data_IF_048550966948
#
_entry.id   IF_048550966948
#
_cell.length_a   1.000
_cell.length_b   1.000
_cell.length_c   1.000
_cell.angle_alpha   90.00
_cell.angle_beta   90.00
_cell.angle_gamma   90.00
#
_symmetry.space_group_name_H-M   'P 1'
#
loop_
_entity.id
_entity.type
_entity.pdbx_description
1 polymer ?
#
# COMPACT_ATOMS: atom_id res chain seq x y z
N UNK A 1 36.72 -17.69 -14.07
CA UNK A 1 35.63 -18.33 -14.17
C UNK A 1 34.24 -17.46 -14.39
N UNK A 2 33.75 -18.28 -15.69
CA UNK A 2 32.69 -17.73 -16.30
C UNK A 2 31.05 -18.16 -15.80
N UNK A 3 30.62 -16.84 -15.94
CA UNK A 3 29.58 -16.86 -14.78
C UNK A 3 28.03 -16.64 -16.12
N UNK A 4 27.05 -17.40 -16.07
CA UNK A 4 25.58 -16.78 -16.61
C UNK A 4 25.24 -16.41 -15.58
N UNK A 5 24.47 -14.83 -15.42
CA UNK A 5 23.76 -14.83 -14.76
C UNK A 5 21.67 -14.69 -14.79
N UNK A 6 21.64 -13.80 -14.71
CA UNK A 6 20.04 -13.29 -15.26
C UNK A 6 19.84 -11.89 -14.81
N UNK A 7 20.98 -11.52 -14.18
CA UNK A 7 21.69 -10.14 -13.87
C UNK A 7 22.73 -9.35 -13.98
N UNK A 8 22.55 -8.36 -13.78
CA UNK A 8 23.86 -7.42 -14.22
C UNK A 8 24.55 -6.99 -13.15
N UNK A 9 23.97 -7.46 -11.82
CA UNK A 9 24.10 -6.51 -10.68
C UNK A 9 23.07 -7.61 -9.58
N UNK A 10 23.44 -7.87 -8.52
CA UNK A 10 22.39 -8.35 -7.34
C UNK A 10 21.92 -7.16 -6.72
N UNK A 11 20.78 -6.56 -7.11
CA UNK A 11 20.19 -5.15 -6.53
C UNK A 11 19.07 -5.25 -5.73
N UNK A 12 18.16 -5.94 -6.40
CA UNK A 12 16.73 -6.86 -5.58
C UNK A 12 16.99 -7.80 -5.14
N UNK A 13 17.78 -8.70 -5.40
CA UNK A 13 17.90 -10.26 -4.62
C UNK A 13 19.73 -11.08 -4.62
N UNK A 14 19.65 -11.66 -4.19
CA UNK A 14 20.53 -13.10 -4.44
C UNK A 14 20.75 -13.44 -5.95
N UNK A 15 21.11 -13.42 -7.11
CA UNK A 15 21.40 -13.79 -8.68
C UNK A 15 21.75 -15.44 -8.36
N UNK A 16 21.27 -16.07 -8.97
CA UNK A 16 21.76 -17.31 -9.33
C UNK A 16 22.39 -17.48 -10.40
N UNK A 17 23.79 -18.05 -10.20
CA UNK A 17 24.90 -17.96 -11.48
C UNK A 17 25.09 -19.73 -11.87
N UNK A 18 25.14 -19.67 -13.16
CA UNK A 18 25.46 -20.96 -13.49
C UNK A 18 27.19 -20.60 -14.01
N UNK A 19 27.45 -21.75 -13.89
CA UNK A 19 28.87 -22.18 -14.89
C UNK A 19 29.00 -22.10 -15.97
N UNK A 20 30.06 -21.53 -16.60
CA UNK A 20 29.79 -22.14 -18.12
C UNK A 20 31.49 -22.05 -18.27
N UNK A 21 32.03 -22.81 -19.23
CA UNK A 21 33.45 -23.16 -19.67
C UNK A 21 34.10 -21.97 -20.57
N UNK A 22 32.79 -21.56 -21.33
CA UNK A 22 33.67 -20.69 -22.48
C UNK A 22 32.43 -19.25 -22.71
N UNK A 23 33.31 -18.38 -23.32
CA UNK A 23 32.41 -17.07 -23.45
C UNK A 23 32.19 -17.09 -24.53
N UNK A 24 30.84 -17.01 -25.20
CA UNK A 24 29.97 -16.72 -26.48
C UNK A 24 31.03 -15.95 -27.62
N UNK A 25 31.19 -16.40 -28.83
CA UNK A 25 31.77 -15.69 -29.46
C UNK A 25 32.02 -14.13 -30.27
N UNK A 26 30.15 -14.42 -30.22
CA UNK A 26 29.42 -13.56 -30.51
C UNK A 26 28.76 -12.15 -29.75
N UNK A 27 29.12 -12.79 -28.12
CA UNK A 27 29.01 -11.71 -26.98
C UNK A 27 29.43 -10.24 -27.00
N UNK A 28 28.42 -9.59 -27.14
CA UNK A 28 28.42 -7.99 -27.29
C UNK A 28 29.49 -7.24 -25.59
N UNK A 29 29.73 -6.97 -25.22
CA UNK A 29 30.66 -6.13 -24.22
C UNK A 29 30.07 -5.01 -23.68
N UNK A 30 28.95 -5.46 -23.06
CA UNK A 30 28.27 -4.31 -22.58
C UNK A 30 29.07 -3.04 -21.39
N UNK A 31 30.15 -4.45 -20.36
CA UNK A 31 30.47 -3.37 -19.34
C UNK A 31 31.94 -3.97 -19.19
N UNK A 32 32.85 -2.85 -19.02
CA UNK A 32 34.05 -3.68 -18.57
C UNK A 32 34.40 -2.82 -17.50
N UNK A 33 35.01 -3.73 -16.20
CA UNK A 33 35.17 -3.03 -14.97
C UNK A 33 36.41 -3.25 -14.22
N UNK A 34 37.43 -2.46 -14.24
CA UNK A 34 38.68 -2.83 -13.64
C UNK A 34 38.31 -3.62 -12.41
N UNK A 35 39.43 -4.87 -11.83
CA UNK A 35 38.83 -5.32 -10.10
C UNK A 35 40.05 -4.68 -9.62
N UNK A 36 39.64 -4.11 -8.11
CA UNK A 36 40.53 -3.65 -7.42
C UNK A 36 41.15 -5.00 -6.51
N UNK A 37 40.08 -5.33 -6.34
CA UNK A 37 39.99 -7.00 -5.38
C UNK A 37 39.39 -8.25 -5.36
N UNK A 38 39.98 -9.46 -5.67
CA UNK A 38 39.75 -10.50 -5.92
C UNK A 38 39.76 -11.80 -5.20
N UNK A 39 39.51 -12.05 -3.73
CA UNK A 39 40.19 -12.73 -2.95
C UNK A 39 38.61 -14.00 -2.14
N UNK A 40 39.35 -15.07 -2.55
CA UNK A 40 38.71 -16.32 -1.69
C UNK A 40 38.80 -16.29 -0.23
N UNK A 41 37.77 -16.42 0.44
CA UNK A 41 37.56 -16.82 1.48
C UNK A 41 36.15 -17.90 1.81
N UNK A 42 37.30 -19.34 2.12
CA UNK A 42 36.33 -20.27 1.87
C UNK A 42 35.60 -20.72 1.03
N UNK A 43 33.92 -20.73 0.89
CA UNK A 43 32.91 -20.68 0.29
C UNK A 43 32.50 -19.41 -1.00
N UNK A 44 33.75 -18.15 -0.29
CA UNK A 44 33.33 -17.13 -0.87
C UNK A 44 34.31 -16.83 -1.53
N UNK A 45 33.71 -15.85 -2.61
CA UNK A 45 34.87 -14.92 -3.54
C UNK A 45 34.59 -13.57 -3.29
N UNK A 46 35.49 -12.79 -2.50
CA UNK A 46 35.19 -10.79 -2.24
C UNK A 46 35.56 -10.63 -3.27
N UNK A 47 34.42 -9.89 -4.22
CA UNK A 47 35.06 -8.69 -5.45
C UNK A 47 34.59 -7.76 -5.31
N UNK A 48 35.76 -6.52 -5.48
CA UNK A 48 36.03 -5.14 -5.48
C UNK A 48 36.23 -4.66 -6.43
N UNK A 49 35.01 -3.91 -7.38
CA UNK A 49 35.12 -3.43 -8.67
C UNK A 49 35.53 -2.25 -8.17
N UNK A 50 36.72 -1.23 -9.39
CA UNK A 50 36.76 0.08 -9.38
C UNK A 50 35.60 0.74 -10.05
N UNK A 51 34.39 1.14 -9.14
CA UNK A 51 33.83 2.11 -9.62
C UNK A 51 32.83 2.85 -8.62
N UNK A 52 32.43 3.64 -8.99
CA UNK A 52 31.68 4.72 -7.74
C UNK A 52 30.74 3.76 -7.12
N UNK A 53 29.40 2.87 -7.45
CA UNK A 53 28.49 2.32 -7.41
C UNK A 53 28.41 1.02 -7.31
N UNK A 54 28.18 -0.02 -6.72
CA UNK A 54 27.99 -1.60 -7.26
C UNK A 54 29.35 -2.08 -7.34
N UNK A 55 29.88 -1.95 -6.40
CA UNK A 55 31.07 -2.10 -6.58
C UNK A 55 31.80 -3.11 -5.50
N UNK A 56 31.28 -3.80 -4.22
CA UNK A 56 31.52 -4.60 -3.78
C UNK A 56 30.10 -5.81 -3.35
N UNK A 57 30.65 -7.01 -3.68
CA UNK A 57 29.61 -8.25 -3.64
C UNK A 57 30.27 -9.44 -3.68
N UNK A 58 29.66 -10.62 -3.33
CA UNK A 58 30.24 -11.52 -3.22
C UNK A 58 29.67 -13.24 -4.30
N UNK A 59 31.21 -14.14 -4.79
CA UNK A 59 30.62 -15.33 -5.72
C UNK A 59 30.40 -16.21 -4.28
N UNK A 60 29.11 -16.48 -4.02
CA UNK A 60 29.16 -17.49 -2.69
C UNK A 60 29.11 -19.21 -3.63
N UNK A 61 29.94 -20.03 -3.83
CA UNK A 61 29.45 -21.41 -4.17
C UNK A 61 29.48 -22.38 -2.89
N UNK A 62 28.55 -23.16 -3.03
CA UNK A 62 27.87 -23.63 -1.96
C UNK A 62 27.33 -25.29 -2.54
N UNK A 63 27.03 -26.27 -2.21
CA UNK A 63 26.41 -27.46 -2.27
C UNK A 63 24.61 -27.64 -1.71
N UNK A 64 23.77 -27.33 -2.48
CA UNK A 64 22.47 -27.70 -1.74
C UNK A 64 21.78 -28.34 -2.83
N UNK A 65 20.47 -29.58 -2.77
CA UNK A 65 19.97 -30.52 -3.38
C UNK A 65 20.85 -31.66 -3.96
N UNK A 66 22.20 -31.52 -3.53
CA UNK A 66 23.19 -32.48 -4.08
C UNK A 66 24.13 -32.10 -5.21
N UNK A 67 23.70 -30.62 -5.72
CA UNK A 67 24.29 -29.79 -6.81
C UNK A 67 25.17 -28.99 -6.18
N UNK A 68 26.34 -28.42 -6.76
CA UNK A 68 27.10 -27.47 -6.28
C UNK A 68 25.72 -26.16 -7.49
N UNK A 69 25.72 -25.54 -6.48
CA UNK A 69 25.11 -23.98 -6.97
C UNK A 69 25.73 -22.88 -6.69
N UNK A 70 26.22 -21.92 -7.86
CA UNK A 70 26.68 -20.48 -7.75
C UNK A 70 25.81 -19.76 -7.33
N UNK A 71 26.11 -18.26 -6.29
CA UNK A 71 25.24 -17.47 -6.47
C UNK A 71 26.22 -15.82 -6.22
N UNK A 72 25.61 -14.83 -6.83
CA UNK A 72 26.36 -13.27 -6.40
C UNK A 72 25.43 -12.86 -5.97
N UNK A 73 25.87 -12.26 -5.05
CA UNK A 73 25.42 -11.28 -3.88
C UNK A 73 26.05 -10.08 -3.25
N UNK A 74 25.48 -8.87 -2.99
CA UNK A 74 25.99 -8.25 -1.87
C UNK A 74 25.33 -8.58 -0.72
N UNK A 75 26.18 -7.34 0.39
CA UNK A 75 26.04 -7.20 1.77
C UNK A 75 24.72 -6.71 1.81
N UNK A 76 24.26 -6.04 1.47
CA UNK A 76 22.11 -6.14 1.50
C UNK A 76 21.57 -6.99 1.08
N UNK A 77 22.07 -7.78 -0.05
CA UNK A 77 21.11 -9.01 -0.92
C UNK A 77 21.11 -9.84 0.40
N UNK A 78 22.94 -10.25 1.16
CA UNK A 78 22.66 -11.17 2.04
C UNK A 78 22.48 -11.21 3.31
N UNK A 79 21.86 -10.08 3.92
CA UNK A 79 21.26 -10.01 4.86
C UNK A 79 19.57 -9.86 4.78
N UNK A 80 18.76 -9.53 3.63
CA UNK A 80 17.53 -10.25 3.54
C UNK A 80 16.84 -11.28 4.15
N UNK A 81 15.85 -10.81 4.96
CA UNK A 81 14.65 -12.05 5.26
C UNK A 81 14.66 -12.63 4.23
N UNK A 82 14.39 -14.25 4.96
CA UNK A 82 13.68 -15.25 3.86
C UNK A 82 12.73 -15.79 4.64
N UNK A 83 11.46 -15.27 4.79
CA UNK A 83 10.56 -15.64 5.82
C UNK A 83 10.01 -17.01 4.68
N UNK A 84 9.89 -18.45 5.82
CA UNK A 84 9.24 -19.49 4.99
C UNK A 84 7.70 -19.44 5.01
N UNK A 85 7.46 -18.38 4.27
CA UNK A 85 5.83 -18.31 4.03
C UNK A 85 5.66 -18.26 2.30
N UNK A 86 4.48 -19.18 2.24
CA UNK A 86 3.58 -19.29 0.92
C UNK A 86 2.27 -18.05 0.50
N UNK A 87 2.67 -18.05 -0.58
CA UNK A 87 1.96 -16.87 -0.74
C UNK A 87 1.06 -17.12 -1.53
N UNK A 88 0.04 -16.88 -0.90
CA UNK A 88 -1.70 -17.35 -1.91
C UNK A 88 -1.16 -17.20 -3.28
N UNK A 89 -2.16 -18.12 -4.64
CA UNK A 89 -1.62 -17.82 -5.49
C UNK A 89 -3.82 -17.12 -6.63
N UNK A 90 -4.59 -17.44 -5.26
CA UNK A 90 -5.56 -16.95 -5.49
C UNK A 90 -5.56 -15.25 -6.18
N UNK A 91 -6.64 -15.05 -7.39
CA UNK A 91 -7.09 -13.49 -7.59
C UNK A 91 -7.30 -12.85 -5.95
N UNK A 92 -6.53 -11.74 -6.61
CA UNK A 92 -6.78 -10.43 -5.21
C UNK A 92 -8.34 -9.85 -5.63
N UNK A 93 -9.42 -10.12 -5.17
CA UNK A 93 -10.71 -9.65 -4.56
C UNK A 93 -11.50 -9.72 -6.08
N UNK A 94 -11.38 -11.09 -6.28
CA UNK A 94 -11.66 -11.46 -7.66
C UNK A 94 -11.97 -10.68 -8.73
N UNK A 95 -11.02 -10.07 -8.85
CA UNK A 95 -10.66 -8.83 -9.79
C UNK A 95 -9.58 -10.40 -11.11
N UNK A 96 -10.05 -9.72 -11.94
CA UNK A 96 -9.72 -11.05 -13.52
C UNK A 96 -8.60 -10.62 -14.18
N UNK A 97 -8.52 -8.92 -14.48
CA UNK A 97 -7.63 -8.42 -15.25
C UNK A 97 -7.56 -7.02 -14.70
N UNK A 98 -6.55 -7.02 -13.68
CA UNK A 98 -5.61 -5.91 -13.13
C UNK A 98 -4.20 -5.20 -13.48
N UNK A 99 -4.59 -4.34 -14.82
CA UNK A 99 -3.76 -3.42 -15.35
C UNK A 99 -3.34 -2.77 -14.36
N UNK A 100 -1.78 -2.76 -14.21
CA UNK A 100 -0.93 -1.88 -13.08
C UNK A 100 -0.14 -1.05 -13.66
N UNK A 101 -0.17 0.47 -13.50
CA UNK A 101 0.30 1.24 -13.72
C UNK A 101 2.09 1.36 -13.47
N UNK A 102 3.06 1.28 -14.07
CA UNK A 102 4.60 1.19 -13.24
C UNK A 102 5.07 2.87 -13.71
N UNK A 103 5.54 3.72 -12.70
CA UNK A 103 6.33 4.93 -13.22
C UNK A 103 7.75 4.68 -13.79
N UNK A 104 7.74 5.67 -14.69
CA UNK A 104 8.95 4.82 -15.65
C UNK A 104 10.33 5.31 -15.09
N UNK A 105 10.16 5.94 -13.67
CA UNK A 105 11.29 6.57 -13.07
C UNK A 105 11.98 5.30 -12.04
N UNK A 106 10.86 4.10 -11.97
CA UNK A 106 11.25 2.89 -11.32
C UNK A 106 12.23 2.05 -12.05
N UNK A 107 13.29 1.75 -11.64
CA UNK A 107 14.52 1.42 -12.04
C UNK A 107 14.67 -0.08 -11.96
N UNK A 108 13.65 -0.42 -11.16
CA UNK A 108 13.66 -2.06 -10.26
C UNK A 108 12.19 -2.48 -10.68
N UNK A 109 11.56 -2.62 -11.10
CA UNK A 109 9.97 -2.60 -11.03
C UNK A 109 9.69 -3.85 -10.53
N UNK A 110 8.62 -4.24 -10.12
CA UNK A 110 8.16 -5.24 -10.29
C UNK A 110 6.98 -5.59 -11.07
N UNK A 111 7.67 -7.39 -10.83
CA UNK A 111 7.30 -7.71 -12.28
C UNK A 111 5.92 -8.27 -12.38
N UNK A 112 5.67 -8.67 -10.78
CA UNK A 112 3.94 -9.71 -10.73
C UNK A 112 3.72 -10.55 -11.91
N UNK A 113 4.63 -11.31 -12.34
CA UNK A 113 5.08 -12.13 -13.29
C UNK A 113 4.17 -13.42 -12.45
N UNK A 114 4.23 -13.85 -11.29
CA UNK A 114 3.01 -14.77 -10.61
C UNK A 114 2.09 -14.74 -10.23
N UNK A 115 1.25 -13.47 -10.85
CA UNK A 115 0.43 -12.75 -10.68
C UNK A 115 -1.04 -12.62 -12.09
N UNK A 116 -2.21 -12.58 -11.64
CA UNK A 116 -3.13 -12.30 -12.55
C UNK A 116 -3.24 -10.47 -12.57
N UNK A 117 -2.18 -10.37 -13.17
CA UNK A 117 -2.64 -8.68 -13.75
C UNK A 117 -0.94 -8.08 -14.57
N UNK A 118 -1.24 -7.66 -15.48
CA UNK A 118 -0.64 -6.93 -16.26
C UNK A 118 0.15 -5.45 -15.78
N UNK A 119 1.23 -5.35 -16.83
CA UNK A 119 2.04 -3.85 -16.46
C UNK A 119 1.70 -2.87 -17.29
N UNK A 120 1.94 -1.74 -17.02
CA UNK A 120 2.20 -1.04 -18.47
C UNK A 120 2.76 0.12 -17.75
N UNK A 121 3.76 0.93 -18.28
CA UNK A 121 4.78 1.80 -18.15
C UNK A 121 4.27 3.28 -18.70
N UNK A 122 4.55 3.87 -17.22
CA UNK A 122 3.98 5.53 -17.82
C UNK A 122 4.37 6.34 -16.90
N UNK A 123 4.50 7.79 -17.09
CA UNK A 123 4.57 8.33 -15.88
C UNK A 123 3.27 9.04 -14.87
N UNK A 124 3.87 8.48 -13.65
CA UNK A 124 2.68 8.81 -12.76
C UNK A 124 3.02 10.26 -12.24
N UNK A 125 1.53 10.63 -11.41
CA UNK A 125 1.57 12.07 -10.78
C UNK A 125 2.51 12.03 -9.41
N UNK A 126 2.06 10.61 -8.74
CA UNK A 126 2.72 10.69 -7.68
C UNK A 126 3.09 8.98 -7.57
N UNK A 127 3.98 8.35 -6.76
CA UNK A 127 3.83 6.77 -6.32
C UNK A 127 4.53 6.53 -7.84
N UNK A 128 5.09 5.01 -7.06
CA UNK A 128 5.68 4.24 -8.47
C UNK A 128 4.61 2.99 -9.31
N UNK A 129 3.37 2.57 -8.15
CA UNK A 129 2.71 1.61 -8.84
C UNK A 129 1.17 2.30 -8.92
N UNK A 130 -0.02 2.56 -9.67
CA UNK A 130 -0.97 2.80 -9.54
C UNK A 130 -1.96 2.37 -10.44
N UNK A 131 -3.29 2.36 -9.77
CA UNK A 131 -4.32 2.13 -10.57
C UNK A 131 -4.93 3.23 -11.54
N UNK A 132 -4.98 3.20 -12.84
CA UNK A 132 -5.65 4.69 -13.74
C UNK A 132 -6.56 3.95 -14.03
N UNK A 133 -7.77 4.80 -13.84
CA UNK A 133 -9.22 4.36 -14.30
C UNK A 133 -9.51 5.99 -14.88
N UNK A 134 -10.27 6.31 -16.14
CA UNK A 134 -10.59 7.15 -16.99
C UNK A 134 -9.95 8.23 -17.23
N UNK A 135 -8.42 7.74 -17.14
CA UNK A 135 -7.41 8.51 -17.32
C UNK A 135 -6.45 9.24 -15.74
N UNK A 136 -7.38 9.11 -14.75
CA UNK A 136 -7.37 9.43 -13.45
C UNK A 136 -6.56 8.38 -12.67
N UNK A 137 -5.10 8.24 -11.76
CA UNK A 137 -4.94 7.87 -10.90
C UNK A 137 -5.81 8.12 -9.50
N UNK A 138 -6.49 6.74 -9.88
CA UNK A 138 -6.98 6.84 -8.49
C UNK A 138 -6.36 5.70 -7.22
N UNK A 139 -5.59 4.58 -7.43
CA UNK A 139 -4.95 4.64 -6.34
C UNK A 139 -3.34 4.40 -6.81
N UNK A 140 -2.27 4.47 -5.63
CA UNK A 140 -1.15 4.55 -5.68
C UNK A 140 -0.19 3.66 -4.67
N UNK A 141 0.62 3.53 -4.83
CA UNK A 141 1.63 2.49 -3.71
C UNK A 141 3.04 3.59 -4.31
N UNK A 142 3.79 4.01 -2.89
CA UNK A 142 5.32 4.38 -3.24
C UNK A 142 5.77 2.99 -2.53
N UNK A 143 7.17 3.14 -3.31
CA UNK A 143 7.81 1.97 -2.77
C UNK A 143 8.97 2.43 -1.93
N UNK A 144 9.40 1.92 -1.10
CA UNK A 144 10.77 2.84 -0.13
C UNK A 144 11.31 1.67 -0.03
N UNK A 145 12.69 1.12 0.44
CA UNK A 145 13.84 0.52 1.09
C UNK A 145 13.92 1.66 2.79
N UNK A 146 14.29 0.76 3.51
CA UNK A 146 13.90 1.18 5.19
C UNK A 146 15.46 2.12 5.01
N UNK A 147 16.46 2.01 4.10
CA UNK A 147 17.27 3.54 3.70
C UNK A 147 16.74 4.51 3.22
N UNK A 148 16.07 4.77 2.16
CA UNK A 148 15.68 5.49 1.67
C UNK A 148 14.13 6.30 2.25
N UNK A 149 13.62 5.56 3.26
CA UNK A 149 12.92 5.68 3.95
C UNK A 149 13.60 6.75 5.50
N UNK A 150 14.43 6.40 5.99
CA UNK A 150 15.44 7.01 6.92
C UNK A 150 15.86 8.04 6.18
N UNK A 151 16.41 8.15 5.05
CA UNK A 151 17.09 9.50 4.28
C UNK A 151 16.30 10.50 4.30
N UNK A 152 14.77 10.12 3.63
CA UNK A 152 13.59 10.93 3.44
C UNK A 152 13.02 11.45 4.32
N UNK A 153 13.01 10.68 5.96
CA UNK A 153 12.33 11.35 6.76
C UNK A 153 13.21 12.20 7.58
N UNK A 154 14.88 12.41 7.53
CA UNK A 154 15.42 12.96 8.38
C UNK A 154 16.32 14.20 7.51
N UNK A 155 16.03 14.30 5.80
CA UNK A 155 16.17 14.83 5.41
C UNK A 155 14.73 16.07 5.04
N UNK A 156 13.44 15.58 5.73
CA UNK A 156 11.90 16.38 5.74
C UNK A 156 11.16 15.71 4.13
N UNK A 157 12.11 14.84 3.32
CA UNK A 157 11.88 14.98 1.75
C UNK A 157 10.17 13.98 1.82
N UNK A 158 10.19 13.30 3.18
CA UNK A 158 8.85 12.49 3.06
C UNK A 158 7.56 13.03 3.34
N UNK A 159 7.93 14.26 3.86
CA UNK A 159 6.58 14.97 4.48
C UNK A 159 6.31 15.01 2.95
N UNK A 160 6.49 16.13 2.00
CA UNK A 160 6.48 16.77 1.02
C UNK A 160 5.85 15.27 -0.19
N UNK A 161 6.79 13.93 -0.21
CA UNK A 161 6.10 13.16 -0.76
C UNK A 161 4.65 12.38 -0.38
N UNK A 162 4.33 12.65 0.98
CA UNK A 162 3.19 12.09 1.70
C UNK A 162 2.43 13.18 1.17
N UNK A 163 2.00 14.08 1.18
CA UNK A 163 1.50 15.77 0.89
C UNK A 163 1.16 15.51 -0.38
N UNK A 164 1.72 14.61 -1.56
CA UNK A 164 1.23 14.43 -3.22
C UNK A 164 0.74 13.50 -3.11
N UNK A 165 0.87 12.52 -2.07
CA UNK A 165 0.14 10.88 -2.13
C UNK A 165 -1.00 11.16 -1.36
N UNK A 166 -1.32 11.60 -0.66
CA UNK A 166 -2.60 12.61 0.01
C UNK A 166 -3.53 12.75 -0.43
N UNK A 167 -3.05 13.41 -1.86
CA UNK A 167 -4.28 13.76 -2.92
C UNK A 167 -4.89 13.09 -4.02
N UNK A 168 -3.87 11.83 -3.32
CA UNK A 168 -4.98 10.19 -4.38
C UNK A 168 -5.69 9.67 -3.71
N UNK A 169 -6.74 9.13 -3.91
CA UNK A 169 -8.06 8.83 -3.21
C UNK A 169 -7.61 7.59 -2.30
N UNK A 170 -7.02 6.70 -2.86
CA UNK A 170 -6.22 5.88 -2.06
C UNK A 170 -4.20 5.46 -2.02
N UNK A 171 -3.90 6.06 -1.55
CA UNK A 171 -2.72 5.74 -1.68
C UNK A 171 -2.14 5.00 -0.11
N UNK A 172 -0.88 4.80 -0.09
CA UNK A 172 -0.04 4.13 0.63
C UNK A 172 1.75 4.15 0.43
N UNK A 173 2.38 4.12 1.34
CA UNK A 173 4.06 3.49 0.92
C UNK A 173 3.62 2.28 1.95
N UNK A 174 4.91 1.32 0.81
CA UNK A 174 5.04 0.14 0.99
C UNK A 174 6.67 0.22 1.44
N UNK A 175 6.94 -0.14 2.08
CA UNK A 175 8.81 -0.34 3.04
C UNK A 175 9.64 -2.05 3.01
N UNK A 176 10.16 -2.04 2.40
CA UNK A 176 10.82 -3.35 2.13
C UNK A 176 11.71 -4.06 3.34
N UNK A 177 11.30 -3.96 4.58
CA UNK A 177 11.67 -4.33 5.53
C UNK A 177 10.83 -4.59 6.70
N UNK A 178 11.16 -5.14 7.78
CA UNK A 178 10.62 -5.39 8.59
C UNK A 178 10.53 -3.93 9.86
N UNK A 179 10.07 -3.77 10.37
CA UNK A 179 9.46 -2.19 11.65
C UNK A 179 10.82 -2.48 12.09
N UNK A 180 10.88 -3.51 13.10
CA UNK A 180 11.91 -4.20 13.81
C UNK A 180 13.52 -4.19 13.71
N UNK A 181 14.01 -3.52 12.20
CA UNK A 181 15.11 -3.25 11.88
C UNK A 181 15.16 -1.32 12.02
N UNK A 182 14.26 -1.26 12.07
CA UNK A 182 14.32 0.24 12.55
C UNK A 182 14.96 0.86 13.58
N UNK A 183 14.91 -0.01 14.57
CA UNK A 183 15.83 -0.76 15.89
C UNK A 183 17.08 -1.30 15.71
N UNK A 184 17.64 -1.43 14.57
CA UNK A 184 19.08 -2.01 14.89
C UNK A 184 19.63 -0.52 13.49
N UNK A 185 19.26 0.59 13.55
CA UNK A 185 19.90 1.22 12.50
C UNK A 185 21.65 1.43 13.55
N UNK A 186 22.50 1.74 12.63
CA UNK A 186 23.93 1.96 13.27
C UNK A 186 23.88 3.36 13.01
N UNK A 187 23.34 4.09 11.87
CA UNK A 187 23.70 5.92 12.03
C UNK A 187 22.86 6.75 12.18
N UNK A 188 21.69 5.95 12.75
CA UNK A 188 20.48 7.68 12.88
C UNK A 188 20.18 6.91 13.85
N UNK A 189 19.35 7.40 15.27
CA UNK A 189 19.01 7.32 16.56
C UNK A 189 17.60 6.65 15.79
N UNK A 190 17.29 5.18 16.50
CA UNK A 190 16.20 4.73 16.60
C UNK A 190 14.69 5.86 16.63
N UNK A 191 14.81 6.25 17.73
CA UNK A 191 13.77 7.10 18.46
C UNK A 191 13.40 7.82 17.14
N UNK A 192 14.12 8.87 17.02
CA UNK A 192 14.28 10.04 16.02
C UNK A 192 12.98 9.04 14.38
N UNK A 193 13.75 7.66 14.15
CA UNK A 193 12.79 7.39 13.02
C UNK A 193 11.31 6.49 13.11
N UNK A 194 11.32 6.13 14.52
CA UNK A 194 10.54 5.73 15.17
C UNK A 194 9.13 6.70 15.26
N UNK A 195 9.60 8.11 15.63
CA UNK A 195 8.49 9.25 16.28
C UNK A 195 8.49 9.95 14.80
N UNK A 196 9.63 9.92 14.16
CA UNK A 196 9.21 10.32 12.41
C UNK A 196 8.04 10.10 11.66
N UNK A 197 8.28 8.05 12.20
CA UNK A 197 6.98 7.55 11.61
C UNK A 197 5.32 7.56 12.00
N UNK A 198 5.23 8.05 13.51
CA UNK A 198 4.27 7.96 13.89
C UNK A 198 3.72 9.19 13.65
N UNK A 199 4.32 9.93 13.36
CA UNK A 199 4.22 11.60 12.98
C UNK A 199 3.84 11.62 11.91
N UNK A 200 4.43 10.74 11.04
CA UNK A 200 3.64 11.23 9.59
C UNK A 200 2.66 10.07 9.47
N UNK A 201 2.09 9.18 10.05
CA UNK A 201 1.02 8.60 10.29
C UNK A 201 -0.38 9.52 11.14
N UNK A 202 0.06 10.61 11.51
CA UNK A 202 -0.89 11.06 12.10
C UNK A 202 -0.87 12.32 11.78
N UNK A 203 -0.50 13.12 10.90
CA UNK A 203 -0.12 14.24 9.73
C UNK A 203 -0.70 13.77 8.60
N UNK A 204 -0.48 11.96 7.97
CA UNK A 204 -1.17 11.35 7.16
C UNK A 204 -2.06 10.24 7.20
N UNK A 205 -3.16 10.62 7.51
CA UNK A 205 -3.60 9.52 8.58
C UNK A 205 -4.21 8.61 7.08
N UNK A 206 -4.67 9.28 5.79
CA UNK A 206 -5.13 8.34 4.82
C UNK A 206 -4.02 7.81 4.00
N UNK A 207 -2.44 7.86 4.47
CA UNK A 207 -1.24 7.07 3.40
C UNK A 207 -1.13 6.78 4.78
N UNK A 208 -1.24 5.04 4.83
CA UNK A 208 -0.65 3.61 5.14
C UNK A 208 0.98 3.95 5.07
N UNK A 209 1.86 3.97 6.13
CA UNK A 209 3.20 3.35 5.77
C UNK A 209 2.93 1.55 6.76
N UNK A 210 3.52 0.92 5.00
CA UNK A 210 3.17 -0.63 5.91
C UNK A 210 4.70 -0.83 5.19
N UNK A 211 5.19 -2.14 6.28
CA UNK A 211 6.40 -2.94 6.50
C UNK A 211 6.25 -3.96 6.40
N UNK A 212 6.44 -4.40 4.82
CA UNK A 212 6.43 -5.88 4.17
C UNK A 212 7.40 -6.71 4.79
N UNK A 213 8.41 -6.45 5.57
CA UNK A 213 9.79 -7.42 5.81
C UNK A 213 10.32 -7.82 4.31
N UNK A 214 10.07 -8.28 3.16
CA UNK A 214 10.84 -8.57 1.86
C UNK A 214 10.33 -7.82 0.53
N UNK A 215 10.90 -7.71 -0.64
CA UNK A 215 10.79 -7.43 -1.90
C UNK A 215 9.29 -8.40 -2.38
N UNK A 216 8.99 -9.77 -1.95
CA UNK A 216 8.53 -10.14 -2.85
C UNK A 216 7.07 -10.41 -1.82
N UNK A 217 6.97 -9.79 -0.77
CA UNK A 217 5.89 -9.58 0.24
C UNK A 217 5.34 -7.91 -0.08
N UNK A 218 6.63 -7.20 -0.40
CA UNK A 218 6.31 -5.43 -0.84
C UNK A 218 5.17 -5.96 -2.25
N UNK A 219 5.64 -6.51 -3.48
CA UNK A 219 5.11 -6.67 -4.19
C UNK A 219 3.25 -7.51 -4.29
N UNK A 220 3.73 -8.37 -3.22
CA UNK A 220 2.35 -8.91 -2.52
C UNK A 220 1.10 -8.15 -2.18
N UNK A 221 1.65 -7.37 -1.22
CA UNK A 221 0.94 -6.38 -0.73
C UNK A 221 -0.07 -4.85 -2.01
N UNK A 222 1.24 -4.70 -2.46
CA UNK A 222 0.84 -3.92 -3.86
C UNK A 222 -0.06 -4.75 -4.87
N UNK A 223 -0.07 -5.68 -4.75
CA UNK A 223 -0.89 -6.26 -6.16
C UNK A 223 -2.17 -6.17 -4.93
N UNK A 224 -2.20 -6.89 -4.06
CA UNK A 224 -3.91 -6.80 -3.39
C UNK A 224 -4.24 -5.29 -3.10
N UNK A 225 -3.45 -4.32 -2.49
CA UNK A 225 -3.78 -3.03 -2.64
C UNK A 225 -4.64 -2.25 -3.81
N UNK A 226 -3.86 -2.75 -5.10
CA UNK A 226 -4.63 -2.57 -5.91
C UNK A 226 -5.69 -2.66 -6.81
N UNK A 227 -5.79 -4.04 -6.25
CA UNK A 227 -7.08 -5.04 -6.56
C UNK A 227 -8.21 -4.66 -5.75
N UNK A 228 -7.89 -4.36 -4.31
CA UNK A 228 -8.84 -3.86 -3.62
C UNK A 228 -9.52 -2.73 -3.85
N UNK A 229 -8.64 -1.61 -4.58
CA UNK A 229 -9.08 -0.44 -5.20
C UNK A 229 -9.90 0.00 -6.01
N UNK A 230 -9.58 -0.88 -6.67
CA UNK A 230 -10.19 -1.76 -8.37
C UNK A 230 -11.56 -2.05 -7.99
N UNK A 231 -12.07 -2.89 -6.82
CA UNK A 231 -12.64 -3.60 -6.89
C UNK A 231 -14.24 -2.73 -6.24
N UNK A 232 -13.32 -1.72 -5.00
CA UNK A 232 -13.60 -0.22 -3.97
C UNK A 232 -14.44 0.71 -5.05
N UNK A 233 -14.19 0.52 -6.42
CA UNK A 233 -14.42 1.85 -7.13
C UNK A 233 -15.43 1.36 -7.94
N UNK A 234 -15.29 0.35 -8.30
CA UNK A 234 -16.80 -0.49 -9.11
C UNK A 234 -17.92 -0.45 -8.27
N UNK A 235 -17.66 -1.00 -7.01
CA UNK A 235 -18.70 -0.73 -5.71
C UNK A 235 -19.12 0.77 -5.90
N UNK A 236 -18.70 1.65 -5.21
CA UNK A 236 -18.41 2.68 -5.46
C UNK A 236 -19.03 3.53 -6.44
N UNK A 237 -19.47 3.22 -7.31
CA UNK A 237 -19.81 3.75 -8.73
C UNK A 237 -21.12 3.00 -9.21
N UNK A 238 -21.35 1.85 -8.53
CA UNK A 238 -22.63 1.19 -8.43
C UNK A 238 -23.60 2.10 -7.54
N UNK A 239 -22.89 2.24 -6.16
CA UNK A 239 -23.63 2.83 -4.95
C UNK A 239 -23.76 4.39 -5.73
N UNK A 240 -23.10 4.95 -6.07
CA UNK A 240 -23.44 6.76 -6.79
C UNK A 240 -24.57 6.33 -7.46
N UNK A 241 -24.47 5.59 -9.05
CA UNK A 241 -25.79 5.43 -9.60
C UNK A 241 -27.26 5.14 -8.73
N UNK A 242 -27.20 4.44 -7.72
CA UNK A 242 -28.23 3.99 -7.08
C UNK A 242 -28.83 4.60 -6.18
N UNK A 243 -27.43 5.94 -5.47
CA UNK A 243 -28.11 6.96 -4.95
C UNK A 243 -28.58 8.16 -5.81
N UNK A 244 -28.44 8.17 -7.14
CA UNK A 244 -28.38 9.38 -8.16
C UNK A 244 -30.00 9.36 -8.28
N UNK A 245 -30.21 7.58 -8.50
CA UNK A 245 -31.48 6.78 -8.39
C UNK A 245 -32.74 6.98 -7.83
N UNK A 246 -32.47 7.85 -5.99
CA UNK A 246 -33.41 7.66 -5.17
C UNK A 246 -33.87 9.08 -5.66
N UNK A 247 -35.44 8.82 -5.31
CA UNK A 247 -36.56 9.58 -5.16
C UNK A 247 -36.32 10.63 -3.76
N UNK A 248 -36.07 11.43 -3.49
CA UNK A 248 -36.21 11.95 -2.26
C UNK A 248 -37.89 11.41 -1.59
N UNK A 249 -38.07 10.92 -0.51
CA UNK A 249 -38.84 10.68 0.20
C UNK A 249 -39.86 12.00 0.44
N UNK A 250 -41.29 12.11 0.25
CA UNK A 250 -42.05 13.16 0.50
C UNK A 250 -41.98 13.05 2.25
N UNK A 251 -41.83 14.60 2.85
CA UNK A 251 -41.36 14.52 4.34
C UNK A 251 -42.94 13.79 4.69
N UNK A 252 -42.39 12.36 5.86
CA UNK A 252 -43.53 11.47 6.30
C UNK A 252 -44.44 12.90 7.24
N UNK A 253 -45.53 12.71 6.93
CA UNK A 253 -46.55 13.33 8.26
C UNK A 253 -46.28 13.24 9.38
N UNK A 254 -46.07 14.16 9.99
CA UNK A 254 -46.16 14.19 11.22
C UNK A 254 -46.59 12.73 12.10
N UNK A 255 -45.28 12.28 13.00
CA UNK A 255 -46.40 10.93 13.58
C UNK A 255 -47.39 11.22 14.19
N UNK A 256 -48.89 10.39 14.62
CA UNK A 256 -49.89 10.44 14.98
C UNK A 256 -49.78 10.90 16.62
N UNK A 257 -50.18 11.81 17.18
CA UNK A 257 -50.16 12.67 18.74
C UNK A 257 -50.43 10.80 19.70
N UNK A 258 -49.36 11.24 19.82
CA UNK A 258 -49.76 10.11 21.60
C UNK A 258 -50.01 10.37 22.17
N UNK A 259 -51.28 9.48 23.45
CA UNK A 259 -51.66 9.64 24.73
C UNK A 259 -51.32 10.47 25.48
N UNK A 260 -49.55 10.23 25.36
CA UNK A 260 -49.11 11.02 26.33
C UNK A 260 -48.44 12.47 25.84
N UNK A 261 -48.26 12.51 24.80
CA UNK A 261 -47.83 14.24 24.06
C UNK A 261 -49.06 15.21 24.04
N UNK A 262 -50.40 14.22 24.02
CA UNK A 262 -51.86 15.55 24.21
C UNK A 262 -51.38 15.71 25.89
N UNK A 263 -51.34 14.85 26.78
CA UNK A 263 -51.12 15.17 28.36
C UNK A 263 -50.39 15.77 28.40
N UNK A 264 -49.27 15.87 28.11
CA UNK A 264 -48.16 17.15 28.44
C UNK A 264 -48.37 18.40 27.78
N UNK A 265 -49.04 18.24 26.42
CA UNK A 265 -49.83 19.74 25.89
C UNK A 265 -50.74 20.18 27.61
N UNK A 266 -51.85 19.57 27.53
CA UNK A 266 -52.92 19.69 28.30
C UNK A 266 -52.55 20.63 29.89
N UNK A 267 -50.99 19.81 30.48
CA UNK A 267 -51.23 20.25 31.91
C UNK A 267 -50.87 22.20 31.95
N UNK A 268 -51.50 23.07 30.72
CA UNK A 268 -51.92 24.09 30.72
C UNK A 268 -52.93 24.41 31.91
N UNK A 269 -53.51 25.59 32.59
CA UNK A 269 -54.06 25.36 33.54
C UNK A 269 -55.46 25.12 33.04
N UNK A 270 -56.11 25.41 32.07
CA UNK A 270 -57.32 25.32 31.39
C UNK A 270 -57.87 24.58 30.61
N UNK A 271 -57.06 23.43 31.09
CA UNK A 271 -56.97 21.66 29.91
C UNK A 271 -57.64 20.46 30.81
N UNK A 272 -58.55 20.02 31.19
CA UNK A 272 -58.89 19.14 32.16
C UNK A 272 -58.56 17.99 31.74
N UNK A 273 -57.48 17.01 31.70
CA UNK A 273 -57.60 15.66 31.18
C UNK A 273 -56.75 14.64 32.36
N UNK A 274 -57.18 13.77 32.15
CA UNK A 274 -57.03 11.89 33.32
C UNK A 274 -55.63 11.89 33.02
N UNK A 275 -54.77 11.72 33.62
CA UNK A 275 -53.34 10.81 33.97
C UNK A 275 -53.44 9.30 33.02
N UNK A 276 -55.03 8.88 33.14
CA UNK A 276 -54.46 7.73 32.32
C UNK A 276 -56.25 7.42 31.64
N UNK A 277 -56.18 6.26 30.51
CA UNK A 277 -56.95 6.15 29.73
C UNK A 277 -56.97 6.76 28.65
N UNK A 278 -58.22 6.67 27.98
CA UNK A 278 -58.89 7.32 26.75
C UNK A 278 -58.48 9.15 26.97
N UNK A 279 -57.72 9.44 25.45
CA UNK A 279 -57.98 11.16 26.03
C UNK A 279 -59.25 11.17 24.88
N UNK A 280 -60.08 12.05 25.89
CA UNK A 280 -61.40 12.43 25.38
C UNK A 280 -61.51 13.33 23.84
N UNK A 281 -62.30 13.34 22.42
CA UNK A 281 -62.35 13.26 21.53
C UNK A 281 -62.10 14.99 21.27
N UNK A 282 -62.70 15.58 22.71
CA UNK A 282 -62.43 17.28 22.00
C UNK A 282 -61.03 17.48 22.51
N UNK A 283 -60.47 17.09 23.34
CA UNK A 283 -59.62 17.30 24.02
C UNK A 283 -58.21 16.66 22.83
N UNK A 284 -58.65 16.26 22.00
CA UNK A 284 -57.70 15.64 21.09
C UNK A 284 -57.83 16.77 19.68
N UNK A 285 -59.02 17.03 19.32
CA UNK A 285 -59.09 18.06 18.49
C UNK A 285 -58.26 19.55 18.65
N UNK A 286 -58.63 19.82 20.18
CA UNK A 286 -57.76 20.95 20.90
C UNK A 286 -56.41 21.20 20.36
N UNK A 287 -55.91 19.90 21.19
CA UNK A 287 -54.51 19.67 20.25
C UNK A 287 -54.15 19.68 18.74
N UNK A 288 -54.80 18.78 18.18
CA UNK A 288 -54.28 19.22 17.01
C UNK A 288 -54.46 20.42 15.92
N UNK A 289 -55.48 20.91 16.25
CA UNK A 289 -55.80 22.55 16.27
C UNK A 289 -54.45 23.66 16.62
N UNK A 290 -54.25 23.32 17.98
CA UNK A 290 -52.52 24.30 18.33
C UNK A 290 -51.36 23.73 17.79
N UNK A 291 -51.69 22.09 17.22
CA UNK A 291 -50.10 21.64 16.47
C UNK A 291 -50.28 22.12 15.03
N UNK A 292 -51.40 22.17 14.46
CA UNK A 292 -51.52 23.41 13.33
C UNK A 292 -51.69 24.55 12.88
N UNK A 293 -51.56 25.46 14.54
CA UNK A 293 -51.20 26.53 14.07
C UNK A 293 -49.61 27.11 14.43
N UNK A 294 -48.58 25.69 14.82
CA UNK A 294 -47.44 25.63 15.19
C UNK A 294 -47.51 26.21 16.92
N UNK A 295 -48.11 26.10 17.42
CA UNK A 295 -48.47 26.60 18.76
C UNK A 295 -47.44 25.62 19.74
N UNK A 296 -47.04 24.22 19.20
CA UNK A 296 -46.38 23.43 20.16
C UNK A 296 -45.88 22.42 18.80
#
# INVERSE_FOLDING_TARGET
MILKAKDTWPRTGKVYCHRVEEWPVDAEIIERVAVRSCVRRGAAIDLVLDRGRENRSQIIITNARGRQMIFWQTARTARQARPAVALPGARASGVADLEIAVDIRERYPFTFADRQATTRREPLSSGDYGLIVDGLLQATVERKSLADLVSSLTNGKLTFQLTELSAIPRAAVVVEERYSQVFKLDHVRPSVVADGIAECQIRFPAVPIVFCETRKLAQEWTYRFLAAARAGLAEEMIGDLAVRGLEAAPPLAPAPPSPSDVRRWASAPDIVVSDRGRIPVAVMDQYLEARARGAI
#
